data_IF_699647899127
#
_entry.id   IF_699647899127
#
_cell.length_a   1.000
_cell.length_b   1.000
_cell.length_c   1.000
_cell.angle_alpha   90.00
_cell.angle_beta   90.00
_cell.angle_gamma   90.00
#
_symmetry.space_group_name_H-M   'P 1'
#
loop_
_entity.id
_entity.type
_entity.pdbx_description
1 polymer ?
#
# COMPACT_ATOMS: atom_id res chain seq x y z
N UNK A 1 -9.39 -3.63 12.91
CA UNK A 1 -9.52 -4.63 11.53
C UNK A 1 -8.57 -4.17 10.74
N UNK A 2 -8.11 -5.31 9.95
CA UNK A 2 -7.58 -4.92 8.97
C UNK A 2 -8.05 -4.83 7.62
N UNK A 3 -7.81 -3.91 6.94
CA UNK A 3 -8.41 -3.06 5.46
C UNK A 3 -7.35 -3.83 4.34
N UNK A 4 -7.52 -4.08 3.04
CA UNK A 4 -6.83 -4.71 2.34
C UNK A 4 -7.86 -3.80 0.60
N UNK A 5 -6.45 -3.25 0.08
CA UNK A 5 -6.33 -3.04 -1.32
C UNK A 5 -6.32 -4.14 -1.97
N UNK A 6 -6.80 -4.40 -2.86
CA UNK A 6 -7.11 -5.88 -3.91
C UNK A 6 -6.91 -4.87 -5.11
N UNK A 7 -7.34 -3.81 -5.49
CA UNK A 7 -8.00 -3.64 -6.72
C UNK A 7 -8.91 -4.28 -7.62
N UNK A 8 -9.38 -5.10 -7.44
CA UNK A 8 -10.94 -5.88 -7.62
C UNK A 8 -12.01 -5.07 -8.11
N UNK A 9 -12.25 -4.20 -7.76
CA UNK A 9 -13.15 -3.33 -7.55
C UNK A 9 -12.63 -1.88 -9.08
N UNK A 10 -11.69 -1.91 -9.37
CA UNK A 10 -11.07 -0.72 -10.29
C UNK A 10 -11.91 -1.65 -11.78
N UNK A 11 -12.45 -2.24 -11.47
CA UNK A 11 -12.98 -3.54 -13.02
C UNK A 11 -14.78 -2.54 -13.38
N UNK A 12 -15.03 -1.65 -12.53
CA UNK A 12 -15.74 -0.85 -12.97
C UNK A 12 -15.59 0.52 -13.44
N UNK A 13 -14.25 0.49 -14.17
CA UNK A 13 -13.83 1.98 -14.87
C UNK A 13 -13.86 1.54 -16.39
N UNK A 14 -14.85 1.12 -17.25
CA UNK A 14 -14.54 0.49 -18.83
C UNK A 14 -13.39 1.74 -19.74
N UNK A 15 -12.55 2.95 -19.09
CA UNK A 15 -11.61 3.52 -19.85
C UNK A 15 -10.64 3.80 -19.13
N UNK A 16 -9.78 2.28 -19.24
CA UNK A 16 -8.05 2.14 -19.94
C UNK A 16 -7.87 1.56 -18.75
N UNK A 17 -8.02 1.56 -17.74
CA UNK A 17 -6.77 0.74 -16.61
C UNK A 17 -5.34 1.61 -16.18
N UNK A 18 -5.23 2.59 -16.83
CA UNK A 18 -4.69 3.06 -17.08
C UNK A 18 -4.13 4.63 -16.07
N UNK A 19 -3.26 4.65 -14.99
CA UNK A 19 -2.48 5.38 -14.41
C UNK A 19 -2.31 6.73 -14.91
N UNK A 20 -2.19 7.92 -14.85
CA UNK A 20 -1.53 9.30 -15.64
C UNK A 20 -0.90 9.74 -14.64
N UNK A 21 0.17 10.46 -14.36
CA UNK A 21 0.55 11.14 -13.34
C UNK A 21 -0.16 11.72 -12.94
N UNK A 22 -0.09 11.99 -11.47
CA UNK A 22 -0.66 13.10 -10.41
C UNK A 22 -2.76 12.23 -10.50
N UNK A 23 -3.03 10.93 -11.49
CA UNK A 23 -4.34 10.37 -11.00
C UNK A 23 -4.20 9.41 -10.00
N UNK A 24 -5.39 9.59 -8.97
CA UNK A 24 -5.73 8.94 -7.92
C UNK A 24 -7.06 8.52 -8.38
N UNK A 25 -7.52 7.15 -7.43
CA UNK A 25 -8.75 6.60 -7.46
C UNK A 25 -8.87 6.12 -5.90
N UNK A 26 -10.12 5.57 -5.64
CA UNK A 26 -10.27 5.37 -4.37
C UNK A 26 -10.24 3.48 -4.16
N UNK A 27 -9.88 2.95 -2.95
CA UNK A 27 -9.87 1.95 -2.93
C UNK A 27 -10.17 1.72 -1.16
N UNK A 28 -11.52 1.38 -1.03
CA UNK A 28 -12.20 1.59 0.00
C UNK A 28 -12.00 3.27 0.84
N UNK A 29 -11.52 2.88 2.09
CA UNK A 29 -11.58 3.94 2.46
C UNK A 29 -9.70 4.75 1.91
N UNK A 30 -9.11 4.48 1.59
CA UNK A 30 -8.05 5.20 0.92
C UNK A 30 -8.07 5.74 -0.39
N UNK A 31 -7.17 6.07 -0.63
CA UNK A 31 -7.13 6.48 -2.07
C UNK A 31 -5.70 6.53 -2.41
N UNK A 32 -5.34 5.95 -3.79
CA UNK A 32 -4.55 5.51 -4.18
C UNK A 32 -3.91 6.66 -5.61
N UNK A 33 -3.01 6.84 -5.34
CA UNK A 33 -1.88 7.91 -6.68
C UNK A 33 -1.15 7.46 -7.72
N UNK A 34 -1.08 7.70 -8.35
CA UNK A 34 0.18 6.97 -9.58
C UNK A 34 1.03 8.93 -9.54
N UNK A 35 2.64 8.29 -9.15
CA UNK A 35 3.10 9.48 -9.39
C UNK A 35 4.13 9.32 -10.46
N UNK A 36 4.99 10.29 -11.29
CA UNK A 36 6.53 9.94 -11.45
C UNK A 36 7.08 11.19 -11.37
N UNK A 37 9.11 10.83 -11.12
CA UNK A 37 9.45 11.91 -11.25
C UNK A 37 9.83 12.93 -11.86
N UNK A 38 9.63 14.17 -12.22
CA UNK A 38 9.89 14.61 -13.37
C UNK A 38 8.86 14.41 -14.60
N UNK A 39 7.85 14.32 -14.75
CA UNK A 39 6.77 13.72 -15.44
C UNK A 39 6.46 14.92 -16.71
N UNK A 40 6.43 14.72 -18.07
CA UNK A 40 5.63 15.05 -19.15
C UNK A 40 4.55 15.09 -18.73
N UNK A 41 3.71 16.02 -19.27
CA UNK A 41 2.53 16.23 -19.20
C UNK A 41 1.11 14.65 -19.60
N UNK A 42 1.24 14.04 -18.68
CA UNK A 42 -0.52 12.81 -19.18
C UNK A 42 0.74 11.60 -19.20
N UNK A 43 2.01 12.13 -18.94
CA UNK A 43 2.91 10.59 -18.62
C UNK A 43 1.60 9.57 -17.92
N UNK A 44 2.33 8.00 -18.27
CA UNK A 44 1.70 6.95 -17.99
C UNK A 44 2.63 6.24 -17.00
N UNK A 45 2.21 6.36 -15.88
CA UNK A 45 2.64 6.14 -14.56
C UNK A 45 2.39 4.71 -13.94
N UNK A 46 1.15 4.07 -14.29
CA UNK A 46 0.94 2.83 -14.21
C UNK A 46 -0.33 1.98 -15.00
N UNK A 47 -0.69 1.34 -14.24
CA UNK A 47 -2.03 0.85 -15.30
C UNK A 47 -2.53 -0.74 -14.06
N UNK A 48 -3.83 -0.80 -13.86
CA UNK A 48 -4.64 -2.27 -13.49
C UNK A 48 -4.26 -3.29 -14.64
N UNK A 49 -3.58 -4.34 -13.63
CA UNK A 49 -3.61 -5.33 -14.65
C UNK A 49 -4.72 -6.41 -13.80
N UNK A 50 -5.68 -7.08 -15.14
CA UNK A 50 -5.91 -8.42 -14.90
C UNK A 50 -4.83 -9.77 -15.11
N UNK A 51 -4.52 -9.85 -13.52
CA UNK A 51 -3.85 -11.12 -13.65
C UNK A 51 -4.16 -12.58 -14.26
N UNK A 52 -5.52 -12.73 -14.40
CA UNK A 52 -5.63 -14.14 -14.83
C UNK A 52 -5.40 -13.53 -16.64
N UNK A 53 -5.66 -12.59 -16.73
CA UNK A 53 -5.43 -12.71 -18.40
C UNK A 53 -3.83 -12.47 -18.76
N UNK A 54 -3.41 -11.21 -17.52
CA UNK A 54 -2.50 -11.25 -17.90
C UNK A 54 -2.09 -9.97 -19.03
N UNK A 55 -3.42 -9.32 -19.80
CA UNK A 55 -3.43 -8.63 -20.81
C UNK A 55 -2.93 -7.22 -20.99
N UNK A 56 -3.12 -6.24 -21.77
CA UNK A 56 -2.34 -4.91 -21.80
C UNK A 56 -0.99 -4.74 -21.46
N UNK A 57 -0.46 -3.92 -21.09
CA UNK A 57 0.87 -3.63 -20.62
C UNK A 57 1.86 -5.05 -20.65
N UNK A 58 1.55 -6.07 -20.72
CA UNK A 58 2.23 -7.09 -20.48
C UNK A 58 2.71 -7.89 -21.92
N UNK A 59 1.77 -7.67 -22.84
CA UNK A 59 2.08 -8.16 -24.07
C UNK A 59 3.45 -7.46 -24.30
N UNK A 60 3.96 -6.75 -24.08
CA UNK A 60 5.54 -6.02 -24.38
C UNK A 60 6.66 -6.45 -23.01
N UNK A 61 6.13 -6.36 -21.92
CA UNK A 61 6.75 -6.67 -20.69
C UNK A 61 6.64 -8.06 -19.94
N UNK A 62 7.51 -8.33 -19.52
CA UNK A 62 7.71 -9.65 -18.24
C UNK A 62 6.61 -8.77 -16.75
N UNK A 63 5.58 -9.36 -16.77
CA UNK A 63 4.88 -8.74 -16.04
C UNK A 63 4.94 -9.87 -14.58
N UNK A 64 4.45 -9.36 -13.42
CA UNK A 64 3.70 -10.61 -12.34
C UNK A 64 3.15 -11.81 -12.57
N UNK A 65 3.27 -13.07 -12.31
CA UNK A 65 2.33 -14.26 -12.66
C UNK A 65 2.66 -14.68 -11.42
N UNK A 66 1.45 -15.90 -10.97
CA UNK A 66 1.22 -16.65 -9.80
C UNK A 66 0.24 -15.87 -8.73
N UNK A 67 0.12 -14.60 -9.69
CA UNK A 67 -1.07 -13.47 -8.76
C UNK A 67 -2.48 -13.97 -9.39
N UNK A 68 -3.73 -14.56 -10.05
CA UNK A 68 -4.87 -14.19 -11.02
C UNK A 68 -5.69 -12.99 -10.54
N UNK A 69 -5.45 -12.45 -9.59
CA UNK A 69 -6.30 -11.32 -9.01
C UNK A 69 -6.02 -9.84 -10.18
N UNK A 70 -6.70 -8.96 -10.03
CA UNK A 70 -6.13 -7.87 -10.47
C UNK A 70 -5.16 -6.75 -9.52
N UNK A 71 -4.15 -6.37 -10.22
CA UNK A 71 -3.07 -5.56 -9.17
C UNK A 71 -2.82 -4.57 -9.81
N UNK A 72 -1.87 -4.02 -9.30
CA UNK A 72 -1.40 -2.37 -9.89
C UNK A 72 -0.41 -2.54 -10.26
N UNK A 73 0.45 -2.31 -11.72
CA UNK A 73 1.59 -2.26 -11.97
C UNK A 73 2.13 -1.05 -12.33
N UNK A 74 2.74 -0.72 -11.11
CA UNK A 74 4.04 0.86 -11.42
C UNK A 74 4.93 0.91 -12.69
N UNK A 75 4.45 1.29 -13.82
CA UNK A 75 5.02 1.79 -15.09
C UNK A 75 6.30 2.97 -15.40
N UNK A 76 7.16 3.14 -15.68
CA UNK A 76 7.85 3.68 -16.21
C UNK A 76 8.17 4.76 -14.91
N UNK A 77 8.90 4.30 -14.03
CA UNK A 77 9.28 4.57 -12.44
C UNK A 77 8.35 5.21 -11.42
N UNK A 78 7.28 4.66 -11.95
CA UNK A 78 5.84 4.95 -11.53
C UNK A 78 5.91 4.98 -9.71
N UNK A 79 5.86 6.03 -9.33
CA UNK A 79 5.34 5.96 -7.31
C UNK A 79 3.85 5.80 -7.26
N UNK A 80 3.65 4.87 -6.28
CA UNK A 80 2.45 4.58 -5.80
C UNK A 80 2.14 5.34 -4.12
N UNK A 81 1.78 6.52 -4.29
CA UNK A 81 1.37 6.90 -2.86
C UNK A 81 0.57 6.52 -2.65
N UNK A 82 -0.20 5.93 -1.38
CA UNK A 82 -1.61 5.68 -0.76
C UNK A 82 -1.68 6.95 0.21
N UNK A 83 -2.69 7.31 0.41
CA UNK A 83 -3.19 8.21 1.53
C UNK A 83 -4.83 7.22 2.31
N UNK A 84 -5.16 7.60 3.64
CA UNK A 84 -6.52 7.99 3.97
C UNK A 84 -7.16 8.62 3.30
N UNK A 85 -8.76 8.44 3.04
CA UNK A 85 -9.71 9.26 2.15
C UNK A 85 -9.81 10.24 3.49
N UNK A 86 -9.92 10.16 4.74
CA UNK A 86 -9.44 11.14 5.33
C UNK A 86 -7.94 11.98 5.69
N UNK A 87 -8.38 13.27 5.56
CA UNK A 87 -6.90 13.81 5.40
C UNK A 87 -5.96 13.73 7.13
N UNK A 88 -5.25 13.05 6.92
CA UNK A 88 -4.64 13.17 8.15
C UNK A 88 -4.82 11.86 9.06
N UNK A 89 -5.62 10.98 8.59
CA UNK A 89 -5.97 10.03 9.65
C UNK A 89 -4.90 9.10 8.98
N UNK A 90 -4.26 8.43 10.31
CA UNK A 90 -3.04 7.65 10.24
C UNK A 90 -3.48 6.11 10.25
N UNK A 91 -2.36 5.18 9.70
CA UNK A 91 -3.13 4.32 9.67
C UNK A 91 -1.78 3.52 9.60
N UNK A 92 -1.30 1.76 9.32
CA UNK A 92 -0.03 1.10 9.26
C UNK A 92 -0.58 0.31 8.41
N UNK A 93 1.11 -0.17 7.23
CA UNK A 93 0.59 -1.20 6.51
C UNK A 93 1.86 -2.61 7.33
N UNK A 94 0.95 -3.62 7.00
CA UNK A 94 1.05 -4.54 7.39
C UNK A 94 1.49 -5.69 6.73
N UNK A 95 1.22 -5.64 5.27
CA UNK A 95 1.45 -6.81 4.78
C UNK A 95 1.11 -6.29 3.13
N UNK A 96 2.20 -6.94 2.04
CA UNK A 96 1.37 -6.61 0.51
C UNK A 96 2.09 -7.57 -0.36
N UNK A 97 1.44 -7.99 -1.26
CA UNK A 97 2.17 -8.78 -2.22
C UNK A 97 2.53 -7.80 -3.23
N UNK A 98 3.86 -8.38 -3.75
CA UNK A 98 4.40 -8.18 -5.09
C UNK A 98 5.01 -8.50 -6.00
N UNK A 99 5.86 -8.45 -7.17
CA UNK A 99 6.57 -8.82 -7.69
C UNK A 99 7.22 -7.68 -8.82
N UNK A 100 8.64 -7.92 -9.43
CA UNK A 100 9.23 -6.87 -10.55
C UNK A 100 8.08 -7.08 -11.86
N UNK A 101 8.62 -5.81 -12.61
CA UNK A 101 8.11 -5.81 -14.10
C UNK A 101 9.24 -5.21 -14.28
N UNK A 102 9.77 -6.16 -15.56
CA UNK A 102 10.77 -5.61 -16.19
C UNK A 102 10.49 -6.04 -17.63
N UNK A 103 11.07 -5.32 -18.92
CA UNK A 103 11.61 -5.82 -20.41
C UNK A 103 11.78 -7.44 -20.03
N UNK A 104 11.51 -7.41 -21.33
CA UNK A 104 11.05 -9.49 -21.48
C UNK A 104 12.96 -10.32 -21.36
N UNK A 105 13.85 -8.99 -21.08
CA UNK A 105 15.30 -9.57 -21.18
C UNK A 105 15.71 -9.45 -19.69
N UNK A 106 14.89 -8.15 -18.79
CA UNK A 106 15.79 -7.92 -17.81
C UNK A 106 15.45 -8.73 -16.55
N UNK A 107 16.12 -8.92 -15.78
CA UNK A 107 15.84 -9.70 -14.12
C UNK A 107 16.38 -10.99 -14.50
N UNK A 108 16.56 -11.90 -16.07
CA UNK A 108 16.85 -12.76 -16.77
C UNK A 108 17.68 -13.67 -15.96
N UNK A 109 17.34 -14.63 -15.16
CA UNK A 109 18.81 -15.67 -14.91
C UNK A 109 19.50 -14.56 -13.65
N UNK A 110 19.07 -13.54 -12.76
CA UNK A 110 19.19 -12.48 -11.84
C UNK A 110 18.80 -13.34 -10.52
N UNK A 111 19.83 -13.12 -9.62
CA UNK A 111 19.14 -13.68 -7.87
C UNK A 111 17.66 -12.08 -7.55
N UNK A 112 18.25 -11.17 -8.13
CA UNK A 112 17.77 -9.60 -7.56
C UNK A 112 17.40 -9.21 -9.00
N UNK A 113 16.05 -8.55 -9.00
CA UNK A 113 15.86 -7.84 -10.55
C UNK A 113 15.62 -6.38 -9.92
N UNK A 114 15.29 -6.42 -8.70
CA UNK A 114 14.86 -5.01 -8.17
C UNK A 114 14.46 -5.29 -6.93
N UNK A 115 14.63 -3.93 -6.52
CA UNK A 115 14.04 -3.53 -4.93
C UNK A 115 12.96 -2.34 -4.89
N UNK A 116 12.06 -2.93 -3.84
CA UNK A 116 10.47 -2.68 -3.78
C UNK A 116 11.38 -1.61 -2.41
N UNK A 117 11.30 -0.37 -2.37
CA UNK A 117 11.23 0.88 -1.36
C UNK A 117 9.80 1.17 -0.75
N UNK A 118 9.66 0.77 0.69
CA UNK A 118 8.37 1.49 0.86
C UNK A 118 8.82 2.65 1.84
N UNK A 119 8.15 3.54 1.79
CA UNK A 119 8.30 4.67 2.55
C UNK A 119 7.08 5.08 2.75
N UNK A 120 7.16 5.35 4.64
CA UNK A 120 6.09 5.81 5.37
C UNK A 120 6.28 7.19 5.59
N UNK A 121 5.41 8.11 5.45
CA UNK A 121 5.51 9.40 6.14
C UNK A 121 4.26 10.09 7.50
N UNK A 122 4.92 10.45 8.56
CA UNK A 122 4.41 10.57 9.78
C UNK A 122 3.95 11.89 9.70
N UNK A 123 2.90 12.61 10.73
CA UNK A 123 2.04 13.46 10.68
C UNK A 123 3.06 14.64 11.16
N UNK A 124 4.21 14.04 11.44
CA UNK A 124 5.33 14.82 11.47
C UNK A 124 6.41 15.51 10.66
N UNK A 125 5.63 14.69 9.35
CA UNK A 125 6.68 15.00 8.28
C UNK A 125 8.20 14.08 8.33
N UNK A 126 8.53 13.67 8.98
CA UNK A 126 9.31 12.62 9.48
C UNK A 126 9.14 11.15 8.64
N UNK A 127 10.21 10.79 8.16
CA UNK A 127 9.63 9.40 7.28
C UNK A 127 10.96 8.35 8.05
N UNK A 128 10.10 6.88 7.28
CA UNK A 128 11.10 5.90 7.96
C UNK A 128 10.73 5.54 6.47
N UNK A 129 11.65 4.07 6.32
CA UNK A 129 11.78 3.29 5.20
C UNK A 129 12.30 2.15 5.19
N UNK A 130 11.80 0.89 4.43
CA UNK A 130 11.99 -0.54 4.30
C UNK A 130 12.18 -0.92 2.97
N UNK A 131 13.19 -1.64 2.59
CA UNK A 131 13.57 -2.04 0.95
C UNK A 131 13.21 -3.41 1.10
N UNK A 132 12.23 -4.12 -0.01
CA UNK A 132 12.09 -5.96 -0.34
C UNK A 132 12.81 -5.75 -1.51
N UNK A 133 13.71 -7.06 -1.54
CA UNK A 133 13.80 -7.74 -2.46
C UNK A 133 13.24 -8.27 -3.37
N UNK A 134 12.67 -7.74 -4.94
CA UNK A 134 11.70 -8.21 -5.90
C UNK A 134 12.94 -9.45 -6.64
N UNK A 135 12.30 -10.76 -6.88
CA UNK A 135 13.36 -11.46 -7.33
C UNK A 135 13.60 -11.83 -8.69
N UNK A 136 14.09 -12.39 -9.66
CA UNK A 136 14.61 -12.20 -10.75
C UNK A 136 13.69 -13.49 -11.29
N UNK A 137 14.09 -13.79 -12.60
CA UNK A 137 13.36 -14.86 -13.25
C UNK A 137 14.16 -16.04 -13.84
N UNK A 138 13.75 -16.79 -13.79
CA UNK A 138 14.23 -18.34 -14.77
C UNK A 138 14.06 -18.12 -16.03
N UNK A 139 14.93 -18.95 -16.97
CA UNK A 139 14.72 -18.94 -18.27
C UNK A 139 13.47 -19.65 -19.02
N UNK A 140 12.69 -20.06 -17.69
CA UNK A 140 11.94 -21.26 -18.17
C UNK A 140 10.10 -20.37 -17.97
N UNK A 141 10.38 -19.25 -16.92
CA UNK A 141 9.01 -18.51 -16.41
C UNK A 141 8.96 -17.48 -17.73
N UNK A 142 7.38 -17.19 -18.29
CA UNK A 142 7.08 -15.88 -18.71
C UNK A 142 7.22 -14.66 -18.04
N UNK A 143 7.35 -14.38 -16.37
CA UNK A 143 7.06 -13.55 -15.90
C UNK A 143 7.63 -13.76 -14.50
N UNK A 144 7.63 -12.70 -13.92
CA UNK A 144 8.19 -12.72 -12.21
C UNK A 144 7.38 -12.99 -11.24
N UNK A 145 7.70 -13.94 -10.54
CA UNK A 145 6.96 -14.34 -9.33
C UNK A 145 6.19 -12.96 -8.62
N UNK A 146 4.78 -13.35 -8.03
CA UNK A 146 4.36 -12.69 -6.76
C UNK A 146 4.87 -13.57 -5.58
N UNK A 147 5.72 -12.50 -4.78
CA UNK A 147 5.52 -12.89 -3.56
C UNK A 147 4.84 -12.20 -2.32
N UNK A 148 4.61 -12.71 -1.33
CA UNK A 148 4.07 -12.21 -0.10
C UNK A 148 5.41 -11.61 0.86
N UNK A 149 5.05 -10.03 1.10
CA UNK A 149 6.20 -9.71 1.81
C UNK A 149 5.21 -9.18 3.46
N UNK A 150 5.76 -9.11 4.27
CA UNK A 150 5.42 -8.93 6.02
C UNK A 150 6.33 -7.49 6.01
N UNK A 151 5.82 -6.87 6.73
CA UNK A 151 6.46 -5.43 7.18
C UNK A 151 7.45 -6.08 8.44
N UNK A 152 8.54 -4.94 9.11
CA UNK A 152 9.26 -4.94 9.76
C UNK A 152 8.19 -4.93 11.76
N UNK A 153 8.57 -5.44 12.36
CA UNK A 153 8.11 -4.71 13.66
C UNK A 153 8.45 -3.67 13.75
N UNK A 154 9.63 -2.74 13.73
CA UNK A 154 9.87 -1.46 13.36
C UNK A 154 9.12 -0.49 12.69
N UNK A 155 8.58 -0.71 11.19
CA UNK A 155 8.30 -0.51 10.41
C UNK A 155 6.20 -0.57 10.48
N UNK A 156 5.85 -1.51 10.92
CA UNK A 156 4.59 -2.12 10.65
C UNK A 156 3.63 -1.70 11.89
N UNK A 157 4.55 -1.34 13.01
CA UNK A 157 3.82 -0.88 14.05
C UNK A 157 4.05 1.05 14.16
N UNK A 158 4.40 1.89 13.06
CA UNK A 158 4.50 2.68 13.14
C UNK A 158 2.88 3.59 12.51
N UNK A 159 2.76 4.83 12.75
CA UNK A 159 1.57 5.32 12.16
C UNK A 159 2.02 6.25 11.18
N UNK A 160 1.30 6.08 10.05
CA UNK A 160 1.64 6.60 8.50
C UNK A 160 0.45 7.56 8.30
N UNK A 161 0.76 9.17 7.78
CA UNK A 161 -0.77 9.68 7.22
C UNK A 161 -0.47 9.60 5.43
N UNK A 162 0.79 9.02 5.10
CA UNK A 162 1.45 8.27 3.79
C UNK A 162 1.90 7.41 3.00
N UNK A 163 1.78 6.28 2.50
CA UNK A 163 2.95 5.73 2.33
C UNK A 163 3.00 5.42 0.54
N UNK A 164 4.72 5.31 0.37
CA UNK A 164 5.16 5.46 -0.72
C UNK A 164 5.51 4.62 -1.24
N UNK A 165 5.42 3.77 -2.27
CA UNK A 165 6.34 2.37 -2.87
C UNK A 165 6.27 2.67 -4.12
N UNK A 166 7.63 2.47 -4.07
CA UNK A 166 8.55 2.69 -5.63
C UNK A 166 9.94 1.82 -6.09
N UNK A 167 9.71 1.27 -7.12
CA UNK A 167 11.25 0.11 -7.50
C UNK A 167 12.47 0.77 -7.87
N UNK A 168 13.64 -0.19 -7.41
CA UNK A 168 14.93 0.10 -8.02
C UNK A 168 14.66 -0.80 -9.49
N UNK A 169 15.72 -0.70 -9.93
CA UNK A 169 15.94 -1.93 -11.03
C UNK A 169 17.31 -2.11 -10.91
N UNK A 170 17.73 -3.50 -10.57
CA UNK A 170 19.13 -4.02 -10.38
C UNK A 170 19.73 -4.47 -11.73
N UNK A 171 21.12 -4.34 -11.66
CA UNK A 171 21.86 -5.08 -12.64
C UNK A 171 22.50 -6.35 -12.21
N UNK A 172 23.67 -6.99 -13.24
CA UNK A 172 23.60 -8.45 -12.66
C UNK A 172 24.86 -8.50 -11.90
N UNK A 173 25.39 -7.17 -11.06
CA UNK A 173 26.28 -7.19 -10.45
C UNK A 173 25.40 -6.61 -8.96
N UNK A 174 24.25 -6.43 -8.82
CA UNK A 174 23.72 -6.23 -7.73
C UNK A 174 23.39 -5.13 -7.91
N UNK A 175 23.82 -4.15 -8.32
CA UNK A 175 24.00 -2.35 -8.34
C UNK A 175 22.24 -2.19 -8.70
N UNK A 176 21.27 -1.48 -7.70
CA UNK A 176 20.31 -1.22 -7.81
C UNK A 176 19.71 0.46 -7.91
N UNK A 177 19.24 1.08 -9.00
CA UNK A 177 19.22 2.06 -9.19
C UNK A 177 17.42 2.25 -9.28
N UNK A 178 17.24 4.08 -8.47
CA UNK A 178 16.12 4.31 -8.90
C UNK A 178 15.68 5.54 -9.88
N UNK A 179 14.77 5.63 -10.88
CA UNK A 179 14.66 7.06 -11.30
C UNK A 179 15.58 7.74 -12.18
N UNK A 180 16.22 6.48 -12.48
CA UNK A 180 17.62 6.58 -14.21
C UNK A 180 17.22 6.45 -15.01
N UNK A 181 16.25 5.63 -15.04
CA UNK A 181 16.08 4.82 -16.50
C UNK A 181 14.61 4.55 -17.36
N UNK A 182 13.49 4.41 -15.97
CA UNK A 182 12.21 4.27 -16.61
C UNK A 182 11.95 2.36 -16.33
N UNK A 183 13.26 1.94 -15.50
CA UNK A 183 13.16 0.20 -14.88
C UNK A 183 12.69 -0.29 -14.01
N UNK A 184 12.83 1.01 -12.92
CA UNK A 184 12.05 0.56 -11.22
C UNK A 184 10.38 0.54 -11.47
N UNK A 185 9.96 -0.78 -12.50
CA UNK A 185 8.68 -1.09 -12.13
C UNK A 185 8.46 -2.48 -11.43
N UNK A 186 7.08 -2.50 -10.96
CA UNK A 186 6.95 -3.29 -10.47
C UNK A 186 4.93 -3.73 -10.09
N UNK A 187 4.55 -5.15 -10.02
CA UNK A 187 3.01 -4.85 -9.65
C UNK A 187 3.20 -5.00 -8.22
N UNK A 188 1.97 -4.36 -7.51
CA UNK A 188 1.66 -4.80 -6.21
C UNK A 188 0.10 -4.91 -6.38
N UNK A 189 -0.43 -5.51 -5.03
CA UNK A 189 -1.80 -5.90 -4.78
C UNK A 189 -1.57 -6.63 -3.38
N UNK A 190 -2.95 -6.70 -2.56
CA UNK A 190 -3.03 -7.54 -1.32
C UNK A 190 -2.60 -6.67 -0.40
N UNK A 191 -2.56 -5.29 -0.54
CA UNK A 191 -2.03 -4.36 0.55
C UNK A 191 -2.88 -4.65 1.79
N UNK A 192 -2.46 -4.88 2.59
CA UNK A 192 -3.14 -4.89 4.44
C UNK A 192 -2.79 -3.81 4.84
N UNK A 193 -3.89 -2.78 5.51
CA UNK A 193 -3.50 -1.50 6.17
C UNK A 193 -4.51 -1.72 7.56
N UNK A 194 -3.75 -1.19 8.66
CA UNK A 194 -5.14 -0.80 9.77
C UNK A 194 -5.18 0.61 10.14
N UNK A 195 -6.43 1.10 10.11
CA UNK A 195 -7.10 2.23 10.80
C UNK A 195 -6.04 2.30 12.26
N UNK A 196 -5.19 3.46 12.77
CA UNK A 196 -5.13 3.81 14.04
C UNK A 196 -6.13 4.62 14.45
N UNK A 197 -7.30 4.31 15.93
CA UNK A 197 -8.02 4.80 16.14
C UNK A 197 -7.38 6.17 16.71
N UNK A 198 -8.09 7.07 16.14
CA UNK A 198 -7.61 8.66 16.40
C UNK A 198 -7.23 9.00 17.89
N UNK A 199 -6.85 9.72 18.50
CA UNK A 199 -6.46 9.99 19.91
C UNK A 199 -8.13 10.63 20.59
N UNK A 200 -8.40 11.23 19.66
CA UNK A 200 -9.85 11.76 20.16
C UNK A 200 -11.03 10.78 20.58
N UNK A 201 -11.01 9.55 19.95
CA UNK A 201 -12.15 8.34 19.62
C UNK A 201 -11.64 8.09 21.42
N UNK A 202 -9.79 8.02 22.14
CA UNK A 202 -10.03 7.20 23.55
C UNK A 202 -10.20 8.33 24.39
N UNK A 203 -10.15 9.55 24.01
CA UNK A 203 -10.97 10.54 24.88
C UNK A 203 -12.56 10.63 25.07
N UNK A 204 -12.91 10.04 23.63
CA UNK A 204 -14.39 10.24 24.02
C UNK A 204 -15.00 9.19 24.43
N UNK A 205 -14.32 7.80 24.33
CA UNK A 205 -14.12 6.71 24.89
C UNK A 205 -14.01 6.89 26.64
N UNK A 206 -13.08 7.48 27.05
CA UNK A 206 -12.36 7.67 28.25
C UNK A 206 -13.74 8.71 29.00
N UNK A 207 -13.99 9.85 28.31
CA UNK A 207 -14.92 10.68 29.00
C UNK A 207 -16.33 10.44 28.95
N UNK A 208 -16.87 9.26 27.89
CA UNK A 208 -18.26 8.49 28.16
C UNK A 208 -17.93 7.37 29.38
N UNK A 209 -17.05 6.75 29.99
CA UNK A 209 -16.78 5.76 31.04
C UNK A 209 -16.75 6.32 32.25
N UNK A 210 -16.28 7.85 32.04
CA UNK A 210 -15.64 8.62 33.71
C UNK A 210 -17.21 9.13 33.43
N UNK A 211 -18.45 9.30 32.60
CA UNK A 211 -20.12 10.26 32.92
C UNK A 211 -20.39 8.78 33.21
N UNK A 212 -20.30 7.36 32.99
CA UNK A 212 -21.11 6.62 33.61
C UNK A 212 -20.71 5.83 34.84
N UNK A 213 -19.97 6.01 34.73
CA UNK A 213 -19.04 5.75 36.26
C UNK A 213 -19.45 6.62 37.25
N UNK A 214 -19.87 8.04 36.92
CA UNK A 214 -20.35 9.37 37.78
C UNK A 214 -21.90 8.57 37.99
N UNK A 215 -22.36 8.61 37.10
CA UNK A 215 -23.92 8.48 37.28
C UNK A 215 -23.98 6.98 38.24
N UNK A 216 -23.23 6.00 37.81
CA UNK A 216 -23.70 4.90 38.71
C UNK A 216 -23.24 4.94 40.23
N UNK A 217 -22.48 6.34 40.62
CA UNK A 217 -21.68 6.41 42.13
C UNK A 217 -23.24 7.02 42.60
N UNK A 218 -23.56 8.03 41.80
CA UNK A 218 -24.94 8.88 42.01
C UNK A 218 -26.11 7.94 42.36
N UNK A 219 -26.34 7.08 42.19
CA UNK A 219 -27.49 5.88 41.71
C UNK A 219 -27.39 5.10 43.46
N UNK A 220 -26.27 4.98 43.46
CA UNK A 220 -25.54 4.09 44.76
C UNK A 220 -25.90 5.17 46.19
N UNK A 221 -25.44 6.56 45.92
CA UNK A 221 -25.74 6.86 47.38
C UNK A 221 -27.23 7.59 47.35
N UNK A 222 -28.11 7.82 46.27
CA UNK A 222 -29.60 7.55 46.36
C UNK A 222 -29.98 6.23 47.33
N UNK A 223 -30.16 5.61 46.52
CA UNK A 223 -30.42 4.13 46.92
C UNK A 223 -30.25 3.14 48.56
N UNK A 224 -28.83 3.59 48.79
CA UNK A 224 -28.46 3.81 50.32
C UNK A 224 -29.26 4.68 51.18
N UNK A 225 -29.22 5.76 50.90
CA UNK A 225 -30.41 6.74 51.37
C UNK A 225 -32.31 6.44 51.44
N UNK A 226 -32.60 5.21 50.37
CA UNK A 226 -33.71 4.65 50.41
C UNK A 226 -34.08 3.55 51.67
N UNK A 227 -32.52 3.00 52.09
CA UNK A 227 -32.88 2.02 53.03
C UNK A 227 -32.24 1.90 54.37
N UNK A 228 -32.27 3.54 54.80
CA UNK A 228 -31.94 3.95 56.27
C UNK A 228 -33.27 4.56 56.93
N UNK A 229 -34.24 4.15 56.38
CA UNK A 229 -35.72 4.87 56.34
C UNK A 229 -36.79 4.22 56.74
N UNK A 230 -35.70 2.36 56.92
CA UNK A 230 -37.09 1.55 57.35
C UNK A 230 -36.83 1.10 58.39
#
# INVERSE_FOLDING_TARGET
MADKLAFEDANGNPLSGIIKDAEGFAQGDYVVHGYALDPAPGSLVGAIIDGASNSGACVALACGVGNPSSYYAALNDGIIEIEHSKAGQAFSLQSFDASFIGGIYEGLGQPVAGVLRVQGFRADNSTIWQDFELQGRDFNTTGFDFAHFVTSQEFGSQQFVAIDFFGFSCNFDGDCTAFENLKGQFGIDNIEVSAVPEPSSWLMLGSGLLGLGWLSRRRQVAASAQGAAA
#
